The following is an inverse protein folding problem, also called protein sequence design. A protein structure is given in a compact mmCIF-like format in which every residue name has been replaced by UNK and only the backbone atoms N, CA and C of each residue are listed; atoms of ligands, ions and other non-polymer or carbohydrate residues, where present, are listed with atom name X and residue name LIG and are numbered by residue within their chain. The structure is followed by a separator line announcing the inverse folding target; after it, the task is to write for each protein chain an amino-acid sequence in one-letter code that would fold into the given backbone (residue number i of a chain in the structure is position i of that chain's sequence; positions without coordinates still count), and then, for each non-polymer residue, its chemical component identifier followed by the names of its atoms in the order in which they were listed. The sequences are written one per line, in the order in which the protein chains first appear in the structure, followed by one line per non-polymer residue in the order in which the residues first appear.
data_IF_841703484827
#
_entry.id   IF_841703484827
#
_cell.length_a   1.000
_cell.length_b   1.000
_cell.length_c   1.000
_cell.angle_alpha   90.00
_cell.angle_beta   90.00
_cell.angle_gamma   90.00
#
_symmetry.space_group_name_H-M   'P 1'
#
loop_
_entity.id
_entity.type
_entity.pdbx_description
1 polymer ?
#
# COMPACT_ATOMS: atom_id res chain seq x y z
N UNK A 1 2.78 -17.41 -6.82
CA UNK A 1 2.69 -16.87 -7.83
C UNK A 1 3.42 -17.41 -9.40
N UNK A 2 3.15 -17.67 -9.96
CA UNK A 2 4.09 -18.15 -11.45
C UNK A 2 4.51 -16.84 -11.97
N UNK A 3 4.98 -17.05 -13.33
CA UNK A 3 6.22 -16.23 -13.56
C UNK A 3 5.03 -15.15 -14.48
N UNK A 4 5.62 -13.56 -14.05
CA UNK A 4 4.77 -12.86 -14.80
C UNK A 4 4.93 -12.92 -16.25
N UNK A 5 3.90 -12.53 -17.25
CA UNK A 5 4.03 -12.61 -18.22
C UNK A 5 3.16 -11.40 -18.95
N UNK A 6 3.80 -10.09 -19.76
CA UNK A 6 3.06 -8.81 -20.06
C UNK A 6 2.17 -9.34 -21.06
N UNK A 7 1.97 -10.01 -21.80
CA UNK A 7 1.55 -10.28 -22.74
C UNK A 7 -0.29 -11.10 -22.62
N UNK A 8 -0.54 -11.39 -21.54
CA UNK A 8 -1.26 -12.10 -20.82
C UNK A 8 -1.46 -13.02 -21.42
N UNK A 9 -0.69 -14.05 -22.40
CA UNK A 9 -1.39 -15.18 -23.42
C UNK A 9 -1.71 -16.69 -22.42
N UNK A 10 -1.23 -16.82 -21.36
CA UNK A 10 -1.94 -17.70 -20.41
C UNK A 10 -1.76 -17.24 -19.05
N UNK A 11 -2.70 -18.12 -18.36
CA UNK A 11 -3.26 -17.98 -17.48
C UNK A 11 -2.59 -19.39 -16.57
N UNK A 12 -1.67 -18.65 -15.52
CA UNK A 12 -1.21 -20.03 -14.55
C UNK A 12 -2.14 -20.55 -13.60
N UNK A 13 -2.63 -21.59 -14.00
CA UNK A 13 -3.34 -22.35 -13.13
C UNK A 13 -3.53 -22.45 -11.85
N UNK A 14 -1.85 -22.28 -11.49
CA UNK A 14 -1.60 -21.89 -9.97
C UNK A 14 -1.94 -20.97 -9.41
N UNK A 15 -1.75 -20.02 -9.76
CA UNK A 15 -2.25 -18.62 -9.83
C UNK A 15 -3.46 -18.56 -9.65
N UNK A 16 -4.76 -18.92 -10.24
CA UNK A 16 -6.37 -19.21 -9.93
C UNK A 16 -6.55 -20.20 -9.01
N UNK A 17 -6.12 -20.97 -8.38
CA UNK A 17 -5.77 -21.66 -7.16
C UNK A 17 -5.50 -20.97 -6.13
N UNK A 18 -4.10 -20.65 -6.07
CA UNK A 18 -4.00 -19.30 -4.89
C UNK A 18 -4.60 -18.09 -4.80
N UNK A 19 -5.37 -17.64 -5.49
CA UNK A 19 -5.98 -16.29 -5.66
C UNK A 19 -7.45 -17.17 -4.62
N UNK A 20 -7.88 -18.39 -5.58
CA UNK A 20 -9.16 -18.96 -4.92
C UNK A 20 -9.46 -19.09 -3.31
N UNK A 21 -8.32 -19.90 -3.64
CA UNK A 21 -8.03 -20.15 -1.71
C UNK A 21 -8.23 -19.26 -0.79
N UNK A 22 -7.25 -17.84 -1.23
CA UNK A 22 -7.00 -16.71 -0.61
C UNK A 22 -8.07 -16.17 -0.35
N UNK A 23 -9.43 -15.73 -1.23
CA UNK A 23 -10.63 -15.08 -1.34
C UNK A 23 -11.29 -16.52 -0.35
N UNK A 24 -11.53 -17.17 -0.49
CA UNK A 24 -12.22 -18.04 0.31
C UNK A 24 -11.97 -17.90 1.96
N UNK A 25 -10.79 -18.28 2.38
CA UNK A 25 -10.00 -17.48 3.50
C UNK A 25 -10.52 -16.53 3.90
N UNK A 26 -10.48 -15.16 2.98
CA UNK A 26 -10.99 -14.10 3.46
C UNK A 26 -11.99 -13.68 3.63
N UNK A 27 -12.69 -14.28 2.82
CA UNK A 27 -14.80 -14.85 3.11
C UNK A 27 -14.73 -15.17 4.54
N UNK A 28 -14.31 -15.94 5.22
CA UNK A 28 -14.34 -17.08 6.33
C UNK A 28 -14.29 -15.72 7.56
N UNK A 29 -13.84 -14.95 7.11
CA UNK A 29 -13.42 -14.15 8.31
C UNK A 29 -14.32 -13.22 8.47
N UNK A 30 -15.44 -13.02 7.44
CA UNK A 30 -16.62 -11.87 7.04
C UNK A 30 -17.59 -12.04 8.32
N UNK A 31 -18.13 -10.90 8.98
CA UNK A 31 -18.76 -10.68 10.41
C UNK A 31 -17.72 -11.16 11.60
N UNK A 32 -16.65 -11.38 11.15
CA UNK A 32 -15.66 -11.98 12.99
C UNK A 32 -15.44 -10.43 13.40
N UNK A 33 -14.76 -11.32 14.74
CA UNK A 33 -13.90 -10.25 15.19
C UNK A 33 -12.77 -10.18 15.08
N UNK A 34 -12.18 -10.93 14.23
CA UNK A 34 -10.96 -10.85 13.23
C UNK A 34 -10.82 -10.03 12.22
N UNK A 35 -11.97 -9.54 11.29
CA UNK A 35 -12.39 -9.01 10.43
C UNK A 35 -12.08 -7.40 11.16
N UNK A 36 -13.11 -7.03 12.22
CA UNK A 36 -13.18 -5.50 12.82
C UNK A 36 -11.87 -5.57 13.40
N UNK A 37 -10.99 -6.40 14.21
CA UNK A 37 -9.49 -6.32 14.36
C UNK A 37 -8.37 -5.81 12.77
N UNK A 38 -8.73 -6.64 11.65
CA UNK A 38 -7.78 -6.37 10.65
C UNK A 38 -8.33 -5.06 10.19
N UNK A 39 -9.66 -4.58 10.38
CA UNK A 39 -10.23 -2.88 9.94
C UNK A 39 -9.53 -2.10 10.59
N UNK A 40 -9.45 -2.32 11.94
CA UNK A 40 -8.47 -0.92 12.66
C UNK A 40 -7.26 -1.70 12.89
N UNK A 41 -6.65 -2.27 12.19
CA UNK A 41 -5.01 -2.62 11.88
C UNK A 41 -4.76 -2.00 10.74
N UNK A 42 -5.57 -1.96 9.71
CA UNK A 42 -5.41 -0.98 8.18
C UNK A 42 -5.56 0.22 8.38
N UNK A 43 -6.61 0.51 9.22
CA UNK A 43 -6.38 2.39 9.55
C UNK A 43 -5.81 3.05 10.39
N UNK A 44 -4.62 2.25 11.25
CA UNK A 44 -3.69 2.55 12.58
C UNK A 44 -2.75 2.92 11.66
N UNK A 45 -2.42 2.37 10.56
CA UNK A 45 -1.34 2.12 9.81
C UNK A 45 -0.66 3.85 8.99
N UNK A 46 0.22 4.61 8.97
CA UNK A 46 0.78 5.84 9.00
C UNK A 46 1.32 5.14 7.40
N UNK A 47 0.44 5.52 6.50
CA UNK A 47 0.52 5.14 4.73
C UNK A 47 0.91 6.73 4.22
N UNK A 48 1.24 7.92 5.28
CA UNK A 48 1.90 9.16 4.89
C UNK A 48 3.05 9.13 4.52
N UNK A 49 3.44 10.27 3.33
CA UNK A 49 4.97 10.15 2.79
C UNK A 49 5.66 10.82 3.95
N UNK A 50 5.35 10.86 4.99
CA UNK A 50 6.27 11.55 6.12
C UNK A 50 7.56 10.57 6.34
N UNK A 51 7.05 9.43 6.53
CA UNK A 51 8.34 7.70 6.15
C UNK A 51 8.95 7.28 4.95
N UNK A 52 8.37 7.54 4.37
CA UNK A 52 9.15 7.40 3.14
C UNK A 52 9.98 8.25 2.24
N UNK A 53 9.33 9.60 2.40
CA UNK A 53 10.12 10.63 1.97
C UNK A 53 11.61 10.76 2.53
N UNK A 54 11.56 10.37 3.88
CA UNK A 54 12.56 10.69 4.40
C UNK A 54 13.47 9.87 3.98
N UNK A 55 13.30 8.71 3.64
CA UNK A 55 14.13 7.61 3.23
C UNK A 55 14.62 7.62 2.06
N UNK A 56 13.93 8.22 0.83
CA UNK A 56 14.43 8.97 -0.39
C UNK A 56 15.29 9.83 0.12
N UNK A 57 15.34 11.03 0.97
CA UNK A 57 15.79 12.04 1.40
C UNK A 57 17.46 11.18 1.80
N UNK A 58 17.64 10.55 2.33
CA UNK A 58 18.57 9.62 3.21
C UNK A 58 19.49 9.16 1.97
N UNK A 59 18.94 8.10 0.82
CA UNK A 59 19.60 7.59 -0.13
C UNK A 59 19.92 9.08 -1.53
N UNK A 60 19.19 9.84 -1.44
CA UNK A 60 19.58 11.07 -2.10
C UNK A 60 20.42 11.83 -1.54
N UNK A 61 20.53 12.19 -0.44
CA UNK A 61 21.93 12.92 -0.25
C UNK A 61 23.49 11.73 -0.02
N UNK A 62 22.84 10.76 0.48
CA UNK A 62 24.36 9.74 -0.03
C UNK A 62 25.20 9.48 -1.32
N UNK A 63 24.29 10.03 -2.58
CA UNK A 63 24.89 10.26 -3.74
C UNK A 63 25.99 11.18 -3.78
N UNK A 64 25.97 12.12 -3.13
CA UNK A 64 26.67 13.23 -3.13
C UNK A 64 26.81 14.36 -4.07
N UNK A 65 25.79 14.60 -4.75
CA UNK A 65 25.64 15.68 -5.15
C UNK A 65 25.84 17.48 -5.00
N UNK A 66 26.89 18.09 -5.68
CA UNK A 66 26.96 19.15 -4.77
C UNK A 66 25.84 20.28 -4.90
N UNK A 67 25.98 20.79 -3.52
CA UNK A 67 25.31 21.50 -3.12
C UNK A 67 23.95 21.09 -2.08
N UNK A 68 24.09 19.90 -1.84
CA UNK A 68 22.68 19.11 -1.39
C UNK A 68 23.04 18.71 -0.16
N UNK A 69 22.02 19.51 0.37
CA UNK A 69 21.40 19.80 1.73
C UNK A 69 19.94 18.89 2.42
N UNK A 70 20.15 18.24 3.55
CA UNK A 70 18.84 18.01 4.45
C UNK A 70 17.20 19.30 4.28
N UNK A 71 16.44 18.28 3.30
CA UNK A 71 14.99 19.42 3.44
C UNK A 71 14.67 19.98 5.06
N UNK A 72 14.13 20.21 5.12
CA UNK A 72 12.92 20.79 6.17
C UNK A 72 11.60 19.71 6.37
N UNK A 73 10.97 19.26 7.54
CA UNK A 73 10.13 18.61 7.58
C UNK A 73 8.81 19.54 7.45
N UNK A 74 7.96 19.00 6.29
CA UNK A 74 6.68 19.84 5.87
C UNK A 74 5.88 18.89 6.62
N UNK A 75 4.65 19.72 6.78
CA UNK A 75 3.94 19.21 7.38
C UNK A 75 2.83 17.90 5.75
N UNK A 76 2.33 16.94 6.31
CA UNK A 76 2.08 16.36 4.86
C UNK A 76 0.38 17.31 4.60
N UNK A 77 0.15 18.08 3.36
CA UNK A 77 -1.14 18.20 2.82
C UNK A 77 -1.83 17.78 2.08
N UNK A 78 -2.26 16.39 2.55
CA UNK A 78 -3.24 15.49 1.85
C UNK A 78 -4.66 16.71 1.68
N UNK A 79 -4.78 16.62 0.20
CA UNK A 79 -6.51 16.83 0.07
C UNK A 79 -7.53 15.79 1.09
N UNK A 80 -8.09 16.20 1.65
CA UNK A 80 -9.06 15.81 2.60
C UNK A 80 -9.83 14.70 1.49
N UNK A 81 -9.42 13.34 1.13
CA UNK A 81 -10.39 12.46 0.74
C UNK A 81 -11.57 12.55 0.83
N UNK A 82 -12.34 13.62 1.23
CA UNK A 82 -14.05 13.59 1.36
C UNK A 82 -14.52 14.18 0.29
N UNK A 83 -13.74 14.35 -0.92
CA UNK A 83 -14.15 14.47 -2.15
C UNK A 83 -15.18 13.96 -2.71
N UNK A 84 -14.92 12.69 -2.45
CA UNK A 84 -15.51 10.77 -3.33
C UNK A 84 -16.54 10.29 -2.37
N UNK A 85 -17.09 11.05 -1.17
CA UNK A 85 -17.98 9.95 -0.87
C UNK A 85 -19.04 10.51 -1.36
N UNK A 86 -19.43 9.23 -2.20
CA UNK A 86 -20.98 8.91 -2.74
C UNK A 86 -21.76 9.74 -1.29
N UNK A 87 -22.66 10.69 -1.89
CA UNK A 87 -23.72 11.55 -1.25
C UNK A 87 -24.84 10.26 -1.02
N UNK A 88 -25.91 10.17 -0.27
CA UNK A 88 -27.44 8.96 0.09
C UNK A 88 -27.87 9.32 -1.21
#
# INVERSE_FOLDING_TARGET
MGSFNVECDAVDPADVIAVATSVKRALATYGTQALTEMVQNCMAQDLSWKGPAKKWEEVLLSLGAPGSEPGIDGEEIAPLSKENVATP
#
